data_IF_522676436237
#
_entry.id   IF_522676436237
#
_cell.length_a   1.000
_cell.length_b   1.000
_cell.length_c   1.000
_cell.angle_alpha   90.00
_cell.angle_beta   90.00
_cell.angle_gamma   90.00
#
_symmetry.space_group_name_H-M   'P 1'
#
loop_
_entity.id
_entity.type
_entity.pdbx_description
1 polymer ?
#
# COMPACT_ATOMS: atom_id res chain seq x y z
N UNK A 1 -22.71 -82.69 23.67
CA UNK A 1 -21.92 -83.75 24.09
C UNK A 1 -23.01 -84.92 24.98
N UNK A 2 -23.20 -86.26 23.90
CA UNK A 2 -24.79 -86.82 24.53
C UNK A 2 -24.17 -88.27 24.59
N UNK A 3 -23.91 -89.14 25.62
CA UNK A 3 -23.05 -90.34 26.15
C UNK A 3 -24.35 -91.27 25.68
N UNK A 4 -25.61 -90.74 25.25
CA UNK A 4 -26.85 -92.15 25.34
C UNK A 4 -26.43 -92.51 23.68
N UNK A 5 -25.82 -92.23 23.00
CA UNK A 5 -25.46 -92.45 21.97
C UNK A 5 -24.92 -94.40 21.76
N UNK A 6 -24.32 -94.71 22.84
CA UNK A 6 -23.20 -95.67 22.66
C UNK A 6 -24.32 -97.14 23.49
N UNK A 7 -24.57 -97.63 22.86
CA UNK A 7 -25.43 -99.03 22.76
C UNK A 7 -24.12 -99.72 23.55
N UNK A 8 -24.57 -100.24 24.71
CA UNK A 8 -23.98 -101.26 25.79
C UNK A 8 -24.61 -103.03 25.17
N UNK A 9 -23.58 -103.58 25.47
CA UNK A 9 -23.75 -105.25 25.43
C UNK A 9 -23.45 -106.17 26.76
N UNK A 10 -23.64 -107.45 26.57
CA UNK A 10 -22.98 -108.05 27.83
C UNK A 10 -21.83 -107.56 28.49
N UNK A 11 -20.68 -107.72 27.42
CA UNK A 11 -19.06 -107.09 27.69
C UNK A 11 -19.12 -105.52 27.61
N UNK A 12 -19.92 -104.62 28.07
CA UNK A 12 -19.31 -103.13 27.64
C UNK A 12 -19.69 -102.66 26.19
N UNK A 13 -19.46 -101.39 25.94
CA UNK A 13 -19.96 -100.92 24.51
C UNK A 13 -19.69 -101.80 23.12
N UNK A 14 -20.86 -101.72 21.97
CA UNK A 14 -20.80 -102.14 21.02
C UNK A 14 -19.94 -101.77 20.28
N UNK A 15 -18.36 -102.16 19.53
CA UNK A 15 -17.38 -102.00 18.37
C UNK A 15 -18.43 -101.12 17.32
N UNK A 16 -19.29 -101.20 16.88
CA UNK A 16 -19.98 -101.05 15.69
C UNK A 16 -20.49 -99.48 16.60
N UNK A 17 -20.83 -99.69 17.52
CA UNK A 17 -21.17 -98.16 18.29
C UNK A 17 -20.57 -97.17 18.83
N UNK A 18 -19.55 -97.56 19.05
CA UNK A 18 -18.25 -96.74 19.44
C UNK A 18 -17.68 -96.07 17.76
N UNK A 19 -17.74 -96.76 17.09
CA UNK A 19 -17.15 -96.40 15.32
C UNK A 19 -18.12 -95.29 15.14
N UNK A 20 -19.71 -95.42 15.11
CA UNK A 20 -20.62 -94.95 14.35
C UNK A 20 -20.54 -93.37 15.32
N UNK A 21 -20.07 -93.05 16.41
CA UNK A 21 -20.20 -92.46 17.44
C UNK A 21 -19.03 -91.38 16.98
N UNK A 22 -17.79 -92.30 16.46
CA UNK A 22 -16.66 -91.59 16.39
C UNK A 22 -16.72 -90.72 14.72
N UNK A 23 -17.12 -91.72 14.27
CA UNK A 23 -17.52 -91.09 13.09
C UNK A 23 -18.51 -89.50 12.85
N UNK A 24 -19.62 -89.43 13.44
CA UNK A 24 -20.12 -88.39 13.93
C UNK A 24 -19.75 -87.41 14.40
N UNK A 25 -18.44 -87.53 15.55
CA UNK A 25 -17.85 -86.41 16.05
C UNK A 25 -17.00 -85.79 14.64
N UNK A 26 -16.68 -86.83 13.92
CA UNK A 26 -15.06 -86.34 12.86
C UNK A 26 -15.94 -85.93 11.65
N UNK A 27 -17.13 -86.05 11.83
CA UNK A 27 -17.69 -85.09 10.64
C UNK A 27 -18.36 -83.87 11.35
N UNK A 28 -19.21 -84.57 12.32
CA UNK A 28 -19.22 -82.47 12.71
C UNK A 28 -17.60 -81.53 13.51
N UNK A 29 -16.45 -82.09 13.38
CA UNK A 29 -15.59 -81.10 13.47
C UNK A 29 -15.20 -80.70 12.38
N UNK A 30 -14.91 -81.77 10.81
CA UNK A 30 -15.00 -81.45 9.73
C UNK A 30 -15.69 -80.75 9.20
N UNK A 31 -16.79 -80.71 9.67
CA UNK A 31 -17.67 -79.60 9.29
C UNK A 31 -17.75 -78.11 9.88
N UNK A 32 -17.86 -77.86 11.06
CA UNK A 32 -16.73 -77.18 11.90
C UNK A 32 -15.22 -76.47 11.36
N UNK A 33 -14.93 -77.48 10.60
CA UNK A 33 -13.01 -76.61 10.28
C UNK A 33 -13.53 -76.06 8.56
N UNK A 34 -14.27 -76.45 8.19
CA UNK A 34 -14.66 -75.86 6.93
C UNK A 34 -15.47 -74.65 7.04
N UNK A 35 -16.43 -74.71 7.87
CA UNK A 35 -16.94 -73.27 8.54
C UNK A 35 -16.12 -71.89 8.75
N UNK A 36 -15.07 -72.46 9.48
CA UNK A 36 -14.24 -71.68 10.41
C UNK A 36 -13.26 -71.32 9.59
N UNK A 37 -12.84 -72.26 8.25
CA UNK A 37 -11.70 -72.07 7.17
C UNK A 37 -12.78 -70.58 6.05
N UNK A 38 -14.06 -70.86 5.89
CA UNK A 38 -14.82 -70.53 5.23
C UNK A 38 -14.74 -69.39 5.55
N UNK A 39 -15.26 -68.58 6.85
CA UNK A 39 -15.40 -67.34 7.54
C UNK A 39 -14.03 -66.65 7.49
N UNK A 40 -13.02 -67.38 7.82
CA UNK A 40 -11.21 -67.01 7.54
C UNK A 40 -10.97 -66.02 6.70
N UNK A 41 -11.43 -66.93 5.23
CA UNK A 41 -11.12 -66.24 3.99
C UNK A 41 -12.27 -65.24 3.75
N UNK A 42 -13.56 -64.76 3.96
CA UNK A 42 -14.16 -63.78 3.85
C UNK A 42 -13.92 -62.67 4.70
N UNK A 43 -13.20 -63.00 5.56
CA UNK A 43 -12.95 -61.72 6.31
C UNK A 43 -11.20 -61.51 6.20
N UNK A 44 -10.85 -62.28 5.62
CA UNK A 44 -9.56 -61.99 4.75
C UNK A 44 -9.78 -60.80 3.21
N UNK A 45 -10.57 -61.88 2.69
CA UNK A 45 -11.31 -60.93 1.25
C UNK A 45 -11.86 -59.37 1.84
N UNK A 46 -12.44 -59.57 3.07
CA UNK A 46 -13.14 -58.28 3.10
C UNK A 46 -12.07 -57.03 3.50
N UNK A 47 -10.77 -57.78 4.14
CA UNK A 47 -9.45 -56.57 4.89
C UNK A 47 -9.05 -56.44 3.75
N UNK A 48 -8.89 -57.42 2.82
CA UNK A 48 -8.14 -56.91 1.45
C UNK A 48 -8.38 -55.92 0.85
N UNK A 49 -10.16 -56.05 1.00
CA UNK A 49 -10.72 -54.86 0.07
C UNK A 49 -10.60 -53.63 0.75
N UNK A 50 -10.69 -53.24 2.48
CA UNK A 50 -10.80 -52.14 2.88
C UNK A 50 -9.23 -51.79 2.54
N UNK A 51 -8.01 -52.63 2.98
CA UNK A 51 -6.91 -51.71 2.44
C UNK A 51 -6.49 -51.67 1.34
N UNK A 52 -6.76 -52.27 0.35
CA UNK A 52 -6.84 -51.49 -0.87
C UNK A 52 -8.13 -50.49 -1.24
N UNK A 53 -8.64 -49.68 -0.55
CA UNK A 53 -9.26 -49.29 -0.74
C UNK A 53 -8.89 -47.38 0.16
N UNK A 54 -8.40 -48.38 1.31
CA UNK A 54 -7.21 -47.27 1.87
C UNK A 54 -6.19 -46.75 1.58
N UNK A 55 -5.81 -47.11 0.57
CA UNK A 55 -4.28 -47.05 -0.04
C UNK A 55 -4.79 -46.39 -0.94
N UNK A 56 -5.69 -46.30 -1.74
CA UNK A 56 -6.60 -45.89 -3.24
C UNK A 56 -6.67 -44.53 -2.53
N UNK A 57 -7.25 -44.01 -1.31
CA UNK A 57 -8.25 -42.88 -0.85
C UNK A 57 -6.49 -42.33 -0.49
N UNK A 58 -5.55 -42.93 0.27
CA UNK A 58 -4.26 -41.89 0.27
C UNK A 58 -3.25 -41.31 -0.47
N UNK A 59 -3.16 -42.27 -1.21
CA UNK A 59 -2.46 -41.82 -3.25
C UNK A 59 -3.07 -40.59 -2.98
N UNK A 60 -4.90 -40.90 -3.22
CA UNK A 60 -5.47 -39.89 -3.86
C UNK A 60 -5.35 -38.36 -2.99
N UNK A 61 -5.20 -38.34 -1.64
CA UNK A 61 -4.74 -37.42 -0.68
C UNK A 61 -3.66 -36.73 -0.67
N UNK A 62 -2.39 -38.01 -0.92
CA UNK A 62 -1.09 -37.34 -1.03
C UNK A 62 -1.02 -36.30 -2.73
N UNK A 63 -1.64 -37.20 -3.36
CA UNK A 63 -1.30 -35.93 -5.04
C UNK A 63 -2.28 -34.10 -4.49
N UNK A 64 -3.30 -34.63 -3.78
CA UNK A 64 -4.24 -33.54 -3.52
C UNK A 64 -3.40 -32.40 -2.98
N UNK A 65 -2.62 -33.41 -1.72
CA UNK A 65 -1.90 -32.50 -0.81
C UNK A 65 -0.91 -31.73 -1.40
N UNK A 66 -0.03 -32.18 -2.31
CA UNK A 66 1.12 -31.80 -3.48
C UNK A 66 0.39 -30.59 -3.98
N UNK A 67 -0.33 -30.78 -5.12
CA UNK A 67 -1.28 -30.00 -5.89
C UNK A 67 -0.97 -28.78 -5.08
N UNK A 68 -2.24 -28.94 -3.54
CA UNK A 68 -2.37 -27.18 -3.01
C UNK A 68 -1.34 -26.53 -2.74
N UNK A 69 0.10 -27.77 -2.19
CA UNK A 69 1.53 -27.16 -1.82
C UNK A 69 1.77 -26.22 -2.71
N UNK A 70 1.95 -26.66 -3.94
CA UNK A 70 2.76 -26.27 -5.45
C UNK A 70 1.40 -24.90 -5.50
N UNK A 71 0.49 -24.63 -5.50
CA UNK A 71 0.15 -23.48 -5.49
C UNK A 71 -0.31 -22.45 -4.60
N UNK A 72 0.05 -22.96 -3.46
CA UNK A 72 0.98 -22.32 -2.34
C UNK A 72 1.97 -22.09 -2.27
N UNK A 73 2.98 -22.24 -2.56
CA UNK A 73 4.18 -21.97 -2.99
C UNK A 73 4.33 -21.12 -4.33
N UNK A 74 3.88 -20.48 -5.38
CA UNK A 74 3.43 -20.06 -6.35
C UNK A 74 2.19 -18.92 -5.86
N UNK A 75 1.79 -18.75 -5.33
CA UNK A 75 0.59 -17.31 -4.56
C UNK A 75 1.91 -16.86 -3.54
N UNK A 76 2.65 -17.69 -2.89
CA UNK A 76 3.66 -17.12 -1.49
C UNK A 76 4.32 -16.45 -2.69
N UNK A 77 4.95 -16.44 -4.06
CA UNK A 77 6.42 -15.77 -4.67
C UNK A 77 5.19 -14.73 -4.90
N UNK A 78 4.23 -14.89 -5.76
CA UNK A 78 3.55 -13.96 -6.82
C UNK A 78 3.16 -12.93 -5.31
N UNK A 79 3.22 -12.89 -4.25
CA UNK A 79 3.12 -12.00 -3.10
C UNK A 79 4.22 -11.46 -2.83
N UNK A 80 5.41 -11.80 -2.90
CA UNK A 80 6.77 -11.72 -2.48
C UNK A 80 6.82 -10.36 -3.58
N UNK A 81 6.60 -11.15 -5.30
CA UNK A 81 7.13 -10.08 -6.33
C UNK A 81 6.08 -8.71 -5.80
N UNK A 82 4.63 -8.90 -5.76
CA UNK A 82 3.58 -7.92 -5.65
C UNK A 82 4.29 -7.03 -4.63
N UNK A 83 4.44 -7.72 -3.11
CA UNK A 83 5.29 -6.61 -2.03
C UNK A 83 6.55 -5.56 -3.10
N UNK A 84 6.94 -6.24 -3.09
CA UNK A 84 9.01 -5.81 -4.19
C UNK A 84 8.14 -4.77 -5.19
N UNK A 85 7.25 -4.66 -5.94
CA UNK A 85 6.91 -4.35 -6.69
C UNK A 85 5.86 -2.85 -6.24
N UNK A 86 5.27 -3.11 -5.17
CA UNK A 86 4.45 -1.97 -4.50
C UNK A 86 6.04 -1.09 -3.92
N UNK A 87 6.66 -1.75 -3.02
CA UNK A 87 8.35 -0.94 -2.35
C UNK A 87 8.99 0.18 -3.38
N UNK A 88 8.99 -0.78 -4.84
CA UNK A 88 9.82 -0.05 -5.88
C UNK A 88 8.90 1.19 -6.13
N UNK A 89 7.54 0.93 -6.39
CA UNK A 89 6.50 2.19 -7.01
C UNK A 89 6.51 3.33 -6.14
N UNK A 90 6.46 2.59 -4.08
CA UNK A 90 6.69 3.65 -3.67
C UNK A 90 7.68 5.04 -3.79
N UNK A 91 8.87 3.82 -3.88
CA UNK A 91 10.34 4.75 -3.98
C UNK A 91 10.13 5.63 -4.63
N UNK A 92 9.83 5.00 -6.13
CA UNK A 92 9.78 6.37 -7.20
C UNK A 92 8.90 7.07 -7.08
N UNK A 93 7.69 7.14 -6.58
CA UNK A 93 6.72 8.40 -6.12
C UNK A 93 7.32 9.56 -4.98
N UNK A 94 7.97 8.68 -4.22
CA UNK A 94 8.71 9.46 -3.14
C UNK A 94 9.97 10.26 -3.81
N UNK A 95 10.51 9.40 -4.23
CA UNK A 95 11.69 10.33 -5.21
C UNK A 95 11.23 11.45 -6.35
N UNK A 96 10.33 10.89 -6.91
CA UNK A 96 9.41 11.90 -8.12
C UNK A 96 9.33 13.30 -7.11
N UNK A 97 8.32 12.95 -5.89
CA UNK A 97 7.85 14.02 -5.00
C UNK A 97 9.10 14.77 -4.33
N UNK A 98 9.94 14.40 -4.02
CA UNK A 98 11.19 15.48 -3.73
C UNK A 98 11.93 15.86 -4.48
N UNK A 99 11.69 15.47 -5.71
CA UNK A 99 12.57 16.40 -6.91
C UNK A 99 11.50 17.24 -7.39
N UNK A 100 10.28 17.29 -7.17
CA UNK A 100 9.51 18.25 -7.62
C UNK A 100 9.19 19.56 -6.76
N UNK A 101 9.23 18.85 -5.21
CA UNK A 101 9.26 19.71 -3.52
C UNK A 101 10.41 20.78 -4.20
N UNK A 102 11.88 20.06 -4.22
CA UNK A 102 12.90 21.08 -4.78
C UNK A 102 13.07 22.00 -5.61
N UNK A 103 12.38 21.35 -7.14
CA UNK A 103 11.93 22.54 -8.58
C UNK A 103 11.23 23.57 -7.37
N UNK A 104 9.86 23.67 -6.93
CA UNK A 104 9.04 24.23 -6.79
C UNK A 104 9.73 25.17 -5.12
N UNK A 105 10.75 24.39 -4.70
CA UNK A 105 11.46 25.38 -3.72
C UNK A 105 12.37 26.01 -4.44
N UNK A 106 13.28 26.15 -5.21
CA UNK A 106 13.96 27.34 -6.49
C UNK A 106 13.05 28.15 -7.16
N UNK A 107 11.94 27.45 -7.37
CA UNK A 107 10.78 28.92 -7.92
C UNK A 107 10.64 29.79 -7.30
N UNK A 108 10.02 29.04 -6.03
CA UNK A 108 9.63 30.06 -4.60
C UNK A 108 10.90 31.05 -3.95
N UNK A 109 12.07 30.53 -4.36
CA UNK A 109 13.03 31.62 -3.64
C UNK A 109 13.32 32.44 -4.96
N UNK A 110 13.48 32.08 -5.84
CA UNK A 110 13.11 32.92 -7.30
C UNK A 110 12.67 33.96 -7.12
N UNK A 111 11.65 33.68 -7.17
CA UNK A 111 10.09 34.87 -6.82
C UNK A 111 10.16 36.35 -5.83
N UNK A 112 10.70 34.94 -4.52
CA UNK A 112 11.25 35.82 -3.27
C UNK A 112 12.10 37.52 -4.12
N UNK A 113 13.31 36.30 -4.83
CA UNK A 113 14.25 37.19 -4.64
C UNK A 113 13.51 38.51 -5.50
N UNK A 114 12.74 37.91 -6.62
CA UNK A 114 12.23 39.02 -7.94
C UNK A 114 11.61 39.91 -6.88
N UNK A 115 10.77 39.85 -6.11
CA UNK A 115 10.09 40.78 -5.55
C UNK A 115 10.37 41.69 -4.25
N UNK A 116 11.89 41.00 -4.04
CA UNK A 116 13.02 42.16 -3.09
C UNK A 116 13.19 43.27 -3.93
N UNK A 117 14.13 42.75 -5.36
CA UNK A 117 14.92 43.50 -6.05
C UNK A 117 13.26 44.91 -6.35
N UNK A 118 12.45 44.44 -6.51
CA UNK A 118 10.74 45.28 -6.97
C UNK A 118 10.56 45.85 -5.55
N UNK A 119 10.76 45.32 -4.46
CA UNK A 119 10.60 46.37 -2.88
C UNK A 119 11.80 47.23 -3.37
N UNK A 120 12.88 47.22 -3.52
CA UNK A 120 14.19 47.70 -3.51
C UNK A 120 14.19 49.30 -4.63
N UNK A 121 13.71 48.45 -5.99
CA UNK A 121 13.68 49.59 -6.77
C UNK A 121 12.10 50.74 -6.17
N UNK A 122 11.12 50.55 -5.76
CA UNK A 122 10.11 50.98 -5.35
C UNK A 122 10.78 52.30 -3.89
N UNK A 123 11.66 51.43 -3.42
CA UNK A 123 12.55 52.41 -2.32
C UNK A 123 13.19 53.61 -2.97
N UNK A 124 13.78 52.87 -3.88
CA UNK A 124 14.98 53.70 -4.61
C UNK A 124 14.23 54.49 -5.54
N UNK A 125 13.25 54.92 -5.89
CA UNK A 125 12.35 55.57 -6.10
C UNK A 125 11.73 56.91 -5.60
N UNK A 126 11.12 55.64 -4.59
CA UNK A 126 10.47 56.92 -3.37
C UNK A 126 11.49 58.04 -2.78
N UNK A 127 12.98 57.49 -3.10
CA UNK A 127 13.85 58.59 -2.38
C UNK A 127 14.56 58.94 -3.14
N UNK A 128 14.31 59.55 -4.42
CA UNK A 128 14.67 59.72 -6.00
C UNK A 128 13.11 61.01 -5.67
N UNK A 129 12.20 60.82 -5.62
CA UNK A 129 10.76 61.48 -5.69
C UNK A 129 10.98 63.15 -4.46
N UNK A 130 11.61 61.98 -3.14
CA UNK A 130 11.62 62.77 -1.84
C UNK A 130 13.26 64.05 -2.66
N UNK A 131 14.20 63.07 -3.02
CA UNK A 131 15.21 64.28 -3.24
C UNK A 131 14.99 65.35 -4.00
N UNK A 132 14.04 65.07 -5.21
CA UNK A 132 13.73 66.21 -6.26
C UNK A 132 13.10 66.80 -5.59
N UNK A 133 12.01 66.37 -4.79
CA UNK A 133 10.25 67.06 -4.20
C UNK A 133 11.48 68.36 -3.11
N UNK A 134 12.51 67.71 -2.85
CA UNK A 134 13.62 69.05 -1.65
C UNK A 134 14.25 70.02 -2.63
N UNK A 135 14.80 69.33 -3.71
CA UNK A 135 15.30 70.39 -3.85
C UNK A 135 14.82 71.46 -5.08
N UNK A 136 13.76 70.93 -5.26
CA UNK A 136 12.89 72.21 -6.13
C UNK A 136 12.30 72.81 -4.69
N UNK A 137 12.08 72.70 -3.70
CA UNK A 137 11.94 74.13 -2.41
C UNK A 137 12.48 74.73 -2.39
N UNK A 138 14.01 73.99 -2.30
CA UNK A 138 15.13 74.88 -2.28
C UNK A 138 15.29 75.59 -2.97
N UNK A 139 15.03 75.64 -4.30
CA UNK A 139 15.32 76.39 -5.60
C UNK A 139 14.22 77.50 -5.32
N UNK A 140 12.58 76.94 -5.20
CA UNK A 140 11.93 77.57 -5.22
C UNK A 140 11.85 79.04 -3.95
N UNK A 141 12.85 78.37 -2.44
CA UNK A 141 12.97 79.55 -1.87
C UNK A 141 14.03 80.45 -2.21
N UNK A 142 14.73 79.74 -3.03
CA UNK A 142 16.16 80.63 -3.39
C UNK A 142 15.74 81.77 -4.78
N UNK A 143 14.97 81.70 -5.00
CA UNK A 143 14.04 82.19 -5.78
C UNK A 143 13.18 82.92 -5.79
N UNK A 144 12.27 82.72 -4.54
CA UNK A 144 11.29 83.82 -4.05
C UNK A 144 12.31 84.96 -3.10
N UNK A 145 13.69 84.58 -2.74
CA UNK A 145 14.53 85.37 -1.92
C UNK A 145 15.12 86.16 -3.57
N UNK A 146 15.46 85.91 -4.43
CA UNK A 146 15.63 86.51 -5.69
C UNK A 146 15.16 87.74 -5.73
N UNK A 147 13.79 86.98 -6.20
CA UNK A 147 12.51 88.41 -5.99
C UNK A 147 12.34 89.37 -5.31
N UNK A 148 12.25 88.51 -4.24
CA UNK A 148 12.00 89.93 -3.13
C UNK A 148 13.36 90.86 -3.25
N UNK A 149 14.19 90.65 -3.48
CA UNK A 149 16.08 91.50 -3.23
C UNK A 149 15.87 92.26 -4.63
N UNK A 150 15.27 91.19 -5.95
CA UNK A 150 15.53 92.28 -7.31
C UNK A 150 13.84 93.54 -6.84
N UNK A 151 12.91 92.92 -6.11
CA UNK A 151 11.88 94.06 -5.78
C UNK A 151 12.32 94.96 -4.80
N UNK A 152 12.81 94.40 -3.70
CA UNK A 152 13.61 95.48 -2.59
C UNK A 152 14.55 96.73 -3.65
N UNK A 153 15.43 96.35 -4.92
CA UNK A 153 16.31 96.92 -5.52
C UNK A 153 15.78 97.46 -6.94
N UNK A 154 14.63 97.11 -7.18
CA UNK A 154 14.31 97.83 -8.07
C UNK A 154 13.16 99.40 -7.25
N UNK A 155 13.81 100.57 -8.09
CA UNK A 155 13.13 102.04 -7.09
C UNK A 155 11.56 101.68 -7.40
N UNK A 156 11.33 101.97 -6.20
CA UNK A 156 9.71 102.47 -5.99
C UNK A 156 9.14 103.78 -6.93
N UNK A 157 9.78 104.04 -7.93
CA UNK A 157 9.38 105.69 -8.66
C UNK A 157 10.07 104.90 -10.39
N UNK A 158 8.98 104.33 -10.99
CA UNK A 158 8.70 104.29 -12.27
C UNK A 158 7.66 104.48 -12.43
N UNK A 159 6.68 105.26 -11.82
CA UNK A 159 5.03 105.90 -11.89
C UNK A 159 4.99 107.40 -12.57
N UNK A 160 6.41 108.25 -12.45
CA UNK A 160 6.11 109.57 -12.59
C UNK A 160 6.38 109.93 -14.08
N UNK A 161 6.87 108.93 -14.74
CA UNK A 161 6.91 109.59 -16.59
C UNK A 161 5.47 109.41 -17.27
N UNK A 162 4.14 109.29 -16.74
CA UNK A 162 3.11 109.53 -17.18
C UNK A 162 2.24 110.86 -16.48
N UNK A 163 3.05 112.22 -16.64
CA UNK A 163 2.64 113.23 -16.39
C UNK A 163 1.51 113.32 -17.68
N UNK A 164 0.60 113.30 -17.69
CA UNK A 164 -0.22 113.75 -19.08
C UNK A 164 0.21 115.46 -19.39
N UNK A 165 0.62 116.10 -19.83
CA UNK A 165 0.60 117.47 -20.07
C UNK A 165 -0.84 118.16 -20.77
N UNK A 166 -1.68 118.71 -19.31
CA UNK A 166 -2.90 119.55 -19.52
C UNK A 166 -1.92 120.70 -20.40
N UNK A 167 -2.67 121.15 -20.81
CA UNK A 167 -2.73 122.63 -22.18
C UNK A 167 -2.40 123.78 -21.32
N UNK A 168 -1.82 124.64 -21.87
CA UNK A 168 -2.15 125.90 -21.19
C UNK A 168 -1.91 126.88 -22.92
N UNK A 169 -2.50 127.08 -23.74
CA UNK A 169 -2.33 128.10 -24.59
C UNK A 169 -1.77 129.72 -23.89
N UNK A 170 -1.64 130.31 -24.89
CA UNK A 170 -1.72 131.74 -25.46
C UNK A 170 -0.78 132.00 -27.09
#
# INVERSE_FOLDING_TARGET
MNPGKLRSGLFGFKKSSVYQYISEIEQDYSAKLVQRNDQAARESDEHLRRISQLEAELEEQKHSNEAIKSEKELIALALIDARRYAETVKKEADDKAAEERKKLEAELDKRKAELDRYHEQIVAVREMFQKLLRSMNEHAYSFEQQVKTAGEAAPERNMSLFERKAGSGK
#
